data_IF_064360285940
#
_entry.id   IF_064360285940
#
_cell.length_a   1.000
_cell.length_b   1.000
_cell.length_c   1.000
_cell.angle_alpha   90.00
_cell.angle_beta   90.00
_cell.angle_gamma   90.00
#
_symmetry.space_group_name_H-M   'P 1'
#
loop_
_entity.id
_entity.type
_entity.pdbx_description
1 polymer ?
#
# COMPACT_ATOMS: atom_id res chain seq x y z
N UNK A 1 -45.20 25.87 -40.19
CA UNK A 1 -44.99 27.05 -40.88
C UNK A 1 -44.04 27.93 -40.81
N UNK A 2 -42.84 28.57 -41.55
CA UNK A 2 -42.21 29.70 -41.62
C UNK A 2 -40.72 28.92 -40.26
N UNK A 3 -39.79 29.37 -40.63
CA UNK A 3 -38.46 29.83 -42.52
C UNK A 3 -37.37 29.93 -41.36
N UNK A 4 -36.54 29.22 -42.26
CA UNK A 4 -35.10 29.62 -42.09
C UNK A 4 -33.85 30.11 -40.99
N UNK A 5 -32.46 29.95 -40.68
CA UNK A 5 -31.26 30.10 -41.74
C UNK A 5 -30.55 29.52 -41.06
N UNK A 6 -29.82 28.70 -41.50
CA UNK A 6 -28.29 28.65 -42.59
C UNK A 6 -27.48 29.23 -42.19
N UNK A 7 -26.55 29.50 -41.57
CA UNK A 7 -24.31 30.03 -42.23
C UNK A 7 -23.67 28.85 -41.65
N UNK A 8 -22.77 28.27 -42.77
CA UNK A 8 -21.77 27.78 -42.59
C UNK A 8 -20.48 28.88 -43.12
N UNK A 9 -19.17 28.34 -42.51
CA UNK A 9 -18.38 29.02 -42.90
C UNK A 9 -16.91 28.48 -42.63
N UNK A 10 -16.14 27.86 -43.75
CA UNK A 10 -14.84 27.66 -43.89
C UNK A 10 -14.02 28.88 -43.91
N UNK A 11 -12.87 29.22 -43.49
CA UNK A 11 -12.14 29.41 -44.45
C UNK A 11 -10.76 29.10 -43.80
N UNK A 12 -9.57 28.59 -44.63
CA UNK A 12 -8.74 28.20 -44.91
C UNK A 12 -7.25 29.17 -45.69
N UNK A 13 -5.98 29.42 -45.10
CA UNK A 13 -5.02 30.25 -45.30
C UNK A 13 -3.86 29.04 -45.08
N UNK A 14 -3.21 28.97 -46.38
CA UNK A 14 -1.59 28.29 -46.43
C UNK A 14 -0.71 29.60 -47.18
N UNK A 15 0.79 28.72 -46.63
CA UNK A 15 1.64 29.97 -47.23
C UNK A 15 2.40 30.44 -46.80
N UNK A 16 4.01 31.17 -46.64
CA UNK A 16 4.89 30.29 -47.33
C UNK A 16 6.19 31.42 -46.58
N UNK A 17 7.26 30.29 -46.69
CA UNK A 17 8.82 30.51 -47.03
C UNK A 17 9.67 31.40 -46.54
N UNK A 18 10.94 31.32 -46.20
CA UNK A 18 12.30 31.98 -45.96
C UNK A 18 13.50 31.64 -45.51
N UNK A 19 13.98 31.48 -46.41
CA UNK A 19 15.67 30.96 -46.44
C UNK A 19 16.38 32.23 -45.70
N UNK A 20 17.27 32.06 -45.34
CA UNK A 20 18.62 32.58 -45.09
C UNK A 20 19.78 31.92 -44.35
N UNK A 21 21.04 31.76 -45.20
CA UNK A 21 22.13 31.09 -44.81
C UNK A 21 22.75 32.55 -44.76
N UNK A 22 23.89 32.38 -43.76
CA UNK A 22 25.26 32.30 -43.11
C UNK A 22 26.44 32.43 -42.98
N UNK A 23 27.48 31.98 -44.05
CA UNK A 23 28.36 31.29 -44.00
C UNK A 23 29.54 32.08 -43.16
N UNK A 24 30.09 31.84 -41.63
CA UNK A 24 31.03 32.62 -41.32
C UNK A 24 32.04 31.00 -41.10
N UNK A 25 32.98 31.75 -42.04
CA UNK A 25 34.62 31.15 -41.88
C UNK A 25 35.66 31.31 -40.91
N UNK A 26 35.31 30.19 -39.56
CA UNK A 26 36.56 30.18 -38.64
C UNK A 26 37.44 29.07 -38.68
N UNK A 27 38.82 29.67 -38.15
CA UNK A 27 39.35 28.01 -38.24
C UNK A 27 39.55 27.26 -37.71
N UNK A 28 39.65 26.39 -37.85
CA UNK A 28 39.75 24.94 -36.93
C UNK A 28 41.19 25.36 -36.11
N UNK A 29 41.04 25.07 -34.86
CA UNK A 29 41.88 25.40 -33.98
C UNK A 29 41.59 23.86 -33.68
N UNK A 30 43.34 23.17 -32.61
CA UNK A 30 43.18 21.74 -33.21
C UNK A 30 42.65 20.94 -31.69
N UNK A 31 41.58 20.05 -32.18
CA UNK A 31 40.61 19.43 -31.36
C UNK A 31 41.43 18.23 -30.36
N UNK A 32 41.58 18.94 -28.91
CA UNK A 32 42.24 17.62 -27.61
C UNK A 32 41.14 16.31 -28.11
N UNK A 33 42.28 15.29 -28.03
CA UNK A 33 41.72 14.12 -28.38
C UNK A 33 40.58 13.40 -27.59
N UNK A 34 39.73 12.92 -27.58
CA UNK A 34 38.67 12.16 -27.02
C UNK A 34 39.66 11.69 -25.66
N UNK A 35 39.24 11.66 -24.66
CA UNK A 35 39.44 10.50 -23.59
C UNK A 35 38.35 9.75 -23.74
N UNK A 36 38.83 8.22 -23.59
CA UNK A 36 38.26 7.00 -23.95
C UNK A 36 37.05 7.11 -22.99
N UNK A 37 35.88 6.75 -23.74
CA UNK A 37 34.68 7.42 -22.76
C UNK A 37 34.61 5.76 -22.23
N UNK A 38 33.72 5.84 -20.93
CA UNK A 38 33.73 4.58 -20.00
C UNK A 38 32.80 3.86 -20.41
N UNK A 39 32.74 2.92 -20.51
CA UNK A 39 32.47 1.74 -21.12
C UNK A 39 31.64 1.68 -20.29
N UNK A 40 30.00 2.12 -20.44
CA UNK A 40 28.88 1.98 -19.30
C UNK A 40 28.77 0.04 -18.20
N UNK A 41 29.53 0.50 -17.25
CA UNK A 41 29.29 -1.32 -16.40
C UNK A 41 27.79 -1.42 -16.75
N UNK A 42 27.86 -2.59 -17.16
CA UNK A 42 26.40 -3.50 -17.34
C UNK A 42 25.73 -3.38 -16.12
N UNK A 43 24.80 -2.53 -15.97
CA UNK A 43 23.67 -2.25 -15.37
C UNK A 43 23.10 -3.35 -14.86
N UNK A 44 23.27 -4.06 -13.99
CA UNK A 44 22.56 -5.16 -13.98
C UNK A 44 21.02 -4.92 -12.93
N UNK A 45 20.08 -5.10 -14.25
CA UNK A 45 18.89 -4.63 -14.09
C UNK A 45 18.96 -5.90 -13.01
N UNK A 46 17.97 -5.62 -11.74
CA UNK A 46 17.67 -6.53 -10.84
C UNK A 46 16.97 -7.49 -11.46
N UNK A 47 17.25 -8.55 -11.52
CA UNK A 47 16.49 -9.69 -12.23
C UNK A 47 15.37 -9.91 -11.32
N UNK A 48 14.45 -9.33 -11.12
CA UNK A 48 12.85 -9.52 -10.36
C UNK A 48 12.49 -11.25 -10.32
N UNK A 49 12.99 -11.76 -9.28
CA UNK A 49 12.19 -13.31 -9.08
C UNK A 49 11.31 -13.61 -9.69
N UNK A 50 10.91 -13.75 -10.84
CA UNK A 50 9.96 -14.37 -11.08
C UNK A 50 9.18 -15.42 -10.44
N UNK A 51 8.54 -15.20 -9.87
CA UNK A 51 7.97 -16.40 -8.90
C UNK A 51 6.89 -16.91 -9.94
N UNK A 52 6.95 -17.69 -10.48
CA UNK A 52 5.91 -18.26 -11.69
C UNK A 52 5.56 -19.68 -10.70
N UNK A 53 6.36 -20.19 -9.77
CA UNK A 53 5.61 -21.28 -9.19
C UNK A 53 4.40 -21.45 -8.51
N UNK A 54 3.63 -22.63 -8.09
CA UNK A 54 2.55 -23.02 -7.57
C UNK A 54 2.78 -23.20 -6.52
N UNK A 55 3.96 -23.48 -5.68
CA UNK A 55 4.72 -24.05 -4.61
C UNK A 55 4.68 -23.09 -3.69
N UNK A 56 3.66 -23.80 -2.16
CA UNK A 56 3.50 -23.43 -1.38
C UNK A 56 4.84 -22.85 -0.77
N UNK A 57 5.16 -21.29 -0.45
CA UNK A 57 6.68 -20.96 0.30
C UNK A 57 6.50 -22.17 1.74
N UNK A 58 7.57 -21.73 1.88
CA UNK A 58 7.85 -22.82 3.38
C UNK A 58 8.28 -21.38 4.24
N UNK A 59 7.49 -21.38 5.36
CA UNK A 59 7.53 -20.36 6.38
C UNK A 59 8.74 -20.43 7.23
N UNK A 60 9.45 -19.32 7.34
CA UNK A 60 10.86 -18.98 8.21
C UNK A 60 10.17 -18.45 9.58
N UNK A 61 11.21 -18.59 11.00
CA UNK A 61 10.74 -17.95 12.39
C UNK A 61 11.57 -16.94 12.13
N UNK A 62 10.92 -15.86 11.80
CA UNK A 62 11.88 -14.98 12.29
C UNK A 62 12.49 -14.27 13.34
N UNK A 63 11.25 -14.62 14.94
CA UNK A 63 11.81 -13.73 15.82
C UNK A 63 10.11 -14.33 16.98
N UNK A 64 10.86 -14.87 18.57
CA UNK A 64 9.96 -15.21 19.30
C UNK A 64 10.03 -14.30 20.40
N UNK A 65 8.87 -14.19 21.06
CA UNK A 65 9.11 -13.12 22.33
C UNK A 65 7.98 -13.45 23.49
N UNK A 66 7.90 -13.00 24.30
CA UNK A 66 6.75 -12.79 25.01
C UNK A 66 5.58 -11.75 24.74
N UNK A 67 4.30 -12.18 24.42
CA UNK A 67 3.06 -11.37 24.58
C UNK A 67 3.11 -10.02 24.75
N UNK A 68 3.59 -9.64 26.20
CA UNK A 68 4.18 -8.12 26.49
C UNK A 68 5.08 -7.37 26.07
N UNK A 69 6.04 -8.49 25.19
CA UNK A 69 7.42 -7.92 24.66
C UNK A 69 7.01 -6.80 23.55
N UNK A 70 8.11 -6.97 22.69
CA UNK A 70 7.96 -6.24 21.39
C UNK A 70 7.42 -6.81 20.63
N UNK A 71 7.06 -6.63 19.31
CA UNK A 71 6.12 -7.18 18.13
C UNK A 71 6.23 -6.44 16.85
N UNK A 72 6.54 -7.52 16.23
CA UNK A 72 7.00 -7.36 14.79
C UNK A 72 5.95 -6.18 14.22
N UNK A 73 6.60 -4.89 13.62
CA UNK A 73 5.54 -4.04 12.44
C UNK A 73 6.01 -5.01 10.93
N UNK A 74 7.04 -4.26 10.54
CA UNK A 74 7.81 -5.17 9.37
C UNK A 74 9.08 -5.21 9.34
N UNK A 75 9.64 -5.60 8.39
CA UNK A 75 11.30 -6.04 7.82
C UNK A 75 12.07 -5.98 6.66
N UNK A 76 12.61 -5.03 6.84
CA UNK A 76 13.42 -4.19 5.35
C UNK A 76 14.69 -5.54 5.43
N UNK A 77 15.19 -5.45 3.91
CA UNK A 77 16.85 -5.78 3.69
C UNK A 77 17.81 -5.96 4.82
N UNK A 78 17.91 -4.54 5.13
CA UNK A 78 18.99 -4.24 6.50
C UNK A 78 18.07 -4.02 7.66
N UNK A 79 16.78 -3.53 8.06
CA UNK A 79 16.68 -3.20 9.21
C UNK A 79 15.34 -4.38 9.55
N UNK A 80 15.17 -4.69 11.17
CA UNK A 80 13.63 -4.80 11.39
C UNK A 80 13.45 -3.52 12.32
N UNK A 81 12.00 -3.75 12.17
CA UNK A 81 11.05 -2.12 12.98
C UNK A 81 10.38 -3.17 13.75
N UNK A 82 10.14 -3.14 14.83
CA UNK A 82 9.07 -4.03 16.31
C UNK A 82 8.62 -2.43 17.14
N UNK A 83 7.40 -2.71 17.72
CA UNK A 83 6.94 -2.27 18.58
C UNK A 83 6.78 -2.80 19.93
N UNK A 84 6.46 -1.52 20.91
CA UNK A 84 6.83 -2.12 22.21
C UNK A 84 4.93 -2.30 22.58
N UNK A 85 4.53 -3.61 23.48
CA UNK A 85 3.04 -3.18 24.30
C UNK A 85 3.11 -2.08 24.94
N UNK A 86 4.02 -1.26 25.06
CA UNK A 86 3.83 0.12 26.09
C UNK A 86 2.45 0.98 25.26
N UNK A 87 1.71 1.37 26.17
CA UNK A 87 0.62 2.48 25.83
C UNK A 87 0.78 3.30 24.73
N UNK A 88 2.38 3.79 24.62
CA UNK A 88 2.20 4.95 23.48
C UNK A 88 2.79 4.25 22.49
N UNK A 89 3.19 2.65 22.41
CA UNK A 89 3.45 2.09 21.07
C UNK A 89 5.13 2.45 20.79
N UNK A 90 5.80 2.34 21.69
CA UNK A 90 7.59 2.49 21.53
C UNK A 90 8.12 2.10 20.00
N UNK A 91 8.31 2.76 19.21
CA UNK A 91 8.46 1.98 18.02
C UNK A 91 10.09 2.01 18.15
N UNK A 92 10.51 0.40 17.92
CA UNK A 92 12.20 0.56 17.82
C UNK A 92 13.06 0.21 15.63
N UNK A 93 13.97 0.59 15.53
CA UNK A 93 14.34 0.08 14.13
C UNK A 93 15.70 -0.20 14.55
N UNK A 94 15.86 -1.60 14.31
CA UNK A 94 17.73 -2.28 14.28
C UNK A 94 17.92 -2.99 12.91
N UNK A 95 18.98 -2.39 13.11
CA UNK A 95 20.30 -2.85 12.10
C UNK A 95 20.13 -4.52 12.37
N UNK A 96 19.49 -5.73 11.40
CA UNK A 96 19.66 -6.97 11.44
C UNK A 96 20.43 -7.81 11.69
N UNK A 97 21.63 -7.01 10.78
CA UNK A 97 23.17 -7.78 11.04
C UNK A 97 23.88 -7.41 12.82
N UNK A 98 23.85 -6.06 12.55
CA UNK A 98 24.38 -5.91 14.04
C UNK A 98 24.18 -5.62 15.35
N UNK A 99 22.29 -6.06 15.35
CA UNK A 99 21.41 -6.29 15.93
C UNK A 99 21.48 -4.59 16.73
N UNK A 100 21.94 -3.23 16.29
CA UNK A 100 22.38 -2.10 16.84
C UNK A 100 20.99 -1.13 17.04
N UNK A 101 20.36 -0.78 17.54
CA UNK A 101 18.97 0.29 17.46
C UNK A 101 19.80 1.12 16.74
N UNK A 102 18.79 1.49 15.86
CA UNK A 102 19.42 2.61 15.11
C UNK A 102 18.08 4.14 15.37
N UNK A 103 17.28 3.55 15.03
CA UNK A 103 16.51 4.68 15.57
C UNK A 103 15.42 3.97 17.26
N UNK A 104 15.04 5.02 18.39
CA UNK A 104 13.99 4.84 19.26
C UNK A 104 12.64 5.83 19.01
N UNK A 105 11.69 5.66 18.55
CA UNK A 105 10.88 6.63 18.04
C UNK A 105 9.90 5.99 19.47
N UNK A 106 9.64 7.53 20.15
CA UNK A 106 9.00 7.68 21.43
C UNK A 106 7.74 8.71 21.03
N UNK A 107 6.35 8.18 20.62
CA UNK A 107 5.73 9.59 20.62
C UNK A 107 5.56 10.16 21.15
N UNK A 108 5.38 11.75 21.15
CA UNK A 108 4.62 12.66 22.26
C UNK A 108 3.91 12.18 23.46
N UNK A 109 3.47 13.17 24.04
CA UNK A 109 2.70 12.85 25.26
C UNK A 109 1.64 12.70 24.49
N UNK A 110 0.07 11.71 24.65
CA UNK A 110 -0.96 12.03 23.98
C UNK A 110 -1.51 11.20 23.10
N UNK A 111 0.16 11.12 21.89
CA UNK A 111 -0.58 10.16 20.61
C UNK A 111 0.27 8.71 21.26
N UNK A 112 -0.56 7.71 20.10
CA UNK A 112 0.50 6.60 19.98
C UNK A 112 1.17 6.09 18.49
N UNK A 113 2.27 5.82 18.59
CA UNK A 113 2.64 5.22 17.27
C UNK A 113 2.09 4.20 16.94
N UNK A 114 1.09 4.56 15.08
CA UNK A 114 0.47 3.31 14.44
C UNK A 114 1.23 2.49 13.51
N UNK A 115 0.45 1.45 13.10
CA UNK A 115 1.51 0.57 12.10
C UNK A 115 0.47 0.95 11.00
N UNK A 116 0.50 0.72 9.59
CA UNK A 116 2.51 0.56 9.35
C UNK A 116 3.43 1.45 9.49
N UNK A 117 4.53 0.82 9.23
CA UNK A 117 6.01 1.75 8.63
C UNK A 117 5.83 1.80 8.19
N UNK A 118 6.49 2.73 6.97
CA UNK A 118 6.70 2.79 5.80
C UNK A 118 8.48 2.58 5.67
N UNK A 119 8.82 1.94 5.10
CA UNK A 119 10.59 1.94 5.08
C UNK A 119 11.58 0.98 3.90
N UNK A 120 12.48 1.50 3.55
CA UNK A 120 13.67 1.18 2.90
C UNK A 120 14.63 0.98 3.69
N UNK A 121 15.59 0.65 2.45
CA UNK A 121 17.16 0.63 3.46
C UNK A 121 17.71 1.76 3.83
N UNK A 122 16.88 3.57 3.54
CA UNK A 122 17.75 4.62 3.92
C UNK A 122 17.03 5.25 4.89
N UNK A 123 15.47 5.01 4.90
CA UNK A 123 14.76 5.76 5.19
C UNK A 123 13.70 5.24 6.13
N UNK A 124 12.58 5.48 7.27
CA UNK A 124 11.53 5.27 7.64
C UNK A 124 10.53 5.87 7.82
N UNK A 125 8.82 6.36 7.86
CA UNK A 125 7.96 7.02 8.09
C UNK A 125 7.16 6.42 9.08
N UNK A 126 7.22 7.01 9.87
CA UNK A 126 6.55 6.40 11.33
C UNK A 126 5.28 7.40 11.82
N UNK A 127 4.26 7.22 11.86
CA UNK A 127 2.87 7.63 12.10
C UNK A 127 2.20 7.70 13.53
N UNK A 128 1.48 8.90 14.06
CA UNK A 128 1.74 9.25 15.32
C UNK A 128 0.69 9.44 15.55
N UNK A 129 -0.35 8.72 16.13
CA UNK A 129 -2.02 9.95 15.98
C UNK A 129 -2.36 9.77 17.81
N UNK A 130 -3.21 11.03 17.73
CA UNK A 130 -4.39 11.42 18.71
C UNK A 130 -5.54 11.04 18.51
N UNK A 131 -6.17 10.08 18.74
CA UNK A 131 -7.50 9.93 18.73
C UNK A 131 -8.08 10.37 19.60
N UNK A 132 -8.26 10.58 21.01
CA UNK A 132 -8.67 11.11 21.77
C UNK A 132 -8.91 12.36 22.03
N UNK A 133 -10.13 12.96 22.62
CA UNK A 133 -10.28 14.19 22.86
C UNK A 133 -10.93 15.01 21.28
N UNK A 134 -11.27 16.43 21.29
CA UNK A 134 -12.38 17.04 20.35
C UNK A 134 -11.11 17.35 19.24
N UNK A 135 -9.79 17.47 19.37
CA UNK A 135 -8.70 17.64 18.15
C UNK A 135 -7.89 16.29 17.74
N UNK A 136 -8.51 14.78 17.54
CA UNK A 136 -7.86 14.19 16.34
C UNK A 136 -6.69 14.75 15.66
N UNK A 137 -5.38 14.35 15.48
CA UNK A 137 -4.49 14.68 14.97
C UNK A 137 -3.69 13.78 14.94
N UNK A 138 -3.19 13.28 13.41
CA UNK A 138 -1.93 12.46 12.60
C UNK A 138 -1.15 13.35 12.76
N UNK A 139 0.08 12.15 13.18
CA UNK A 139 1.83 12.99 12.73
C UNK A 139 2.28 12.01 11.72
N UNK A 140 3.49 12.56 11.16
CA UNK A 140 4.24 12.06 10.56
C UNK A 140 5.43 12.40 11.12
N UNK A 141 6.57 11.13 11.37
CA UNK A 141 8.28 11.32 11.95
C UNK A 141 8.73 10.71 10.33
N UNK A 142 9.62 11.06 9.59
CA UNK A 142 10.74 10.79 9.09
C UNK A 142 12.04 10.67 9.52
N UNK A 143 12.31 9.08 9.61
CA UNK A 143 14.04 8.88 9.64
C UNK A 143 14.76 8.32 8.43
N UNK A 144 16.22 9.28 8.49
CA UNK A 144 17.62 9.00 8.31
C UNK A 144 18.01 7.95 9.06
N UNK A 145 17.94 6.45 8.34
CA UNK A 145 18.46 5.51 8.76
C UNK A 145 19.91 5.04 9.03
N UNK A 146 20.51 5.92 8.03
CA UNK A 146 21.84 6.01 8.47
C UNK A 146 22.39 7.07 9.36
N UNK A 147 21.66 7.63 9.58
CA UNK A 147 22.37 9.03 11.02
C UNK A 147 21.38 8.67 12.25
N UNK A 148 20.36 7.86 11.85
CA UNK A 148 19.21 8.12 13.38
C UNK A 148 18.30 9.56 13.60
N UNK A 149 18.79 10.32 12.83
CA UNK A 149 17.98 11.69 12.60
C UNK A 149 16.60 11.73 11.93
N UNK A 150 15.82 11.87 13.00
CA UNK A 150 14.03 12.51 12.68
C UNK A 150 14.21 13.35 12.04
N UNK A 151 13.40 14.22 11.02
CA UNK A 151 12.84 14.90 10.76
C UNK A 151 11.20 15.52 10.29
N UNK A 152 10.67 16.38 10.67
CA UNK A 152 9.21 16.16 9.99
C UNK A 152 9.05 16.45 8.56
N UNK A 153 8.45 15.38 7.65
CA UNK A 153 8.11 15.31 6.04
C UNK A 153 7.97 16.62 5.44
N UNK A 154 8.86 18.03 5.24
CA UNK A 154 8.24 18.73 4.07
C UNK A 154 7.92 18.42 2.87
N UNK A 155 6.45 19.35 2.28
CA UNK A 155 6.45 19.16 1.09
C UNK A 155 5.27 17.68 1.04
N UNK A 156 5.04 17.19 2.15
CA UNK A 156 4.04 16.24 2.13
C UNK A 156 2.63 16.90 2.12
N UNK A 157 1.43 17.14 1.75
CA UNK A 157 0.38 17.23 2.30
C UNK A 157 0.26 16.78 3.76
N UNK A 158 -0.73 16.85 4.85
CA UNK A 158 -0.81 16.48 6.15
C UNK A 158 -1.72 15.10 6.02
N UNK A 159 -1.01 13.96 6.73
CA UNK A 159 -2.23 12.79 6.53
C UNK A 159 -3.48 13.26 7.59
N UNK A 160 -4.32 12.30 6.83
CA UNK A 160 -5.76 12.61 7.57
C UNK A 160 -6.87 11.47 8.02
N UNK A 161 -6.25 10.35 7.86
CA UNK A 161 -6.44 8.84 7.98
C UNK A 161 -5.50 7.98 8.51
N UNK A 162 -5.25 7.06 9.56
CA UNK A 162 -4.56 6.65 10.15
C UNK A 162 -4.39 5.24 9.08
N UNK A 163 -3.81 5.17 7.96
CA UNK A 163 -3.77 4.46 7.00
C UNK A 163 -3.58 4.78 6.00
N UNK A 164 -2.01 4.14 6.09
CA UNK A 164 -0.72 4.18 4.62
C UNK A 164 -0.71 2.62 4.53
N UNK A 165 -0.73 2.63 3.24
CA UNK A 165 -0.36 1.44 2.37
C UNK A 165 0.84 1.62 1.67
N UNK A 166 1.86 0.48 1.89
CA UNK A 166 2.94 1.02 1.53
C UNK A 166 3.73 -0.55 0.53
N UNK A 167 4.90 0.01 -0.54
CA UNK A 167 5.38 -1.17 -0.96
C UNK A 167 6.76 -0.39 -1.79
N UNK A 168 8.35 -1.18 -0.75
CA UNK A 168 9.13 -0.79 -1.56
C UNK A 168 9.66 0.92 -1.92
N UNK A 169 9.72 1.38 -0.95
CA UNK A 169 9.48 2.92 -0.53
C UNK A 169 7.94 3.74 -1.58
N UNK A 170 7.49 3.29 -1.89
CA UNK A 170 5.82 3.92 -2.59
C UNK A 170 5.34 3.80 -1.33
N UNK A 171 4.83 4.55 -1.22
CA UNK A 171 3.22 4.68 0.16
C UNK A 171 2.17 5.85 -0.61
N UNK A 172 0.90 5.30 0.06
CA UNK A 172 0.05 6.25 -0.29
C UNK A 172 -1.07 6.20 1.03
N UNK A 173 -1.69 7.29 0.99
CA UNK A 173 -2.19 8.09 2.41
C UNK A 173 -3.41 8.62 1.89
N UNK A 174 -4.24 9.04 2.81
CA UNK A 174 -5.26 10.00 2.73
C UNK A 174 -4.93 11.53 2.89
N UNK A 175 -5.32 12.63 2.65
CA UNK A 175 -4.83 13.96 2.93
C UNK A 175 -6.12 15.04 2.83
N UNK A 176 -6.49 15.75 3.30
CA UNK A 176 -7.28 16.52 3.02
C UNK A 176 -6.90 17.90 2.61
N UNK A 177 -7.45 18.44 1.33
CA UNK A 177 -6.65 19.51 0.73
C UNK A 177 -7.37 20.58 0.86
N UNK A 178 -6.95 21.83 0.77
CA UNK A 178 -7.53 23.06 0.95
C UNK A 178 -9.23 23.62 0.54
N UNK A 179 -10.07 22.52 -0.12
CA UNK A 179 -10.74 22.58 -0.55
C UNK A 179 -11.92 21.74 0.65
N UNK A 180 -11.47 21.02 1.45
CA UNK A 180 -11.79 20.40 2.46
C UNK A 180 -12.59 19.13 1.70
N UNK A 181 -11.63 18.64 0.46
CA UNK A 181 -11.82 17.13 -0.03
C UNK A 181 -10.49 16.43 0.27
N UNK A 182 -11.22 15.12 0.79
CA UNK A 182 -10.01 14.29 1.21
C UNK A 182 -9.61 13.50 0.05
N UNK A 183 -8.41 13.55 -0.49
CA UNK A 183 -7.42 13.22 -1.39
C UNK A 183 -6.65 11.89 -1.14
N UNK A 184 -6.76 11.02 -2.15
CA UNK A 184 -5.27 9.96 -2.07
C UNK A 184 -4.23 10.20 -2.46
N UNK A 185 -3.11 10.42 -1.86
CA UNK A 185 -1.81 11.10 -2.50
C UNK A 185 -1.11 10.14 -1.96
N UNK A 186 0.19 9.27 -3.24
CA UNK A 186 1.42 8.59 -3.26
C UNK A 186 2.29 9.49 -3.34
N UNK A 187 3.12 8.98 -2.52
CA UNK A 187 4.39 9.83 -2.50
C UNK A 187 5.48 8.62 -2.34
N UNK A 188 6.73 9.02 -2.87
CA UNK A 188 8.20 8.42 -2.57
C UNK A 188 8.55 9.03 -1.12
N UNK A 189 8.89 7.71 -0.27
CA UNK A 189 9.82 7.67 0.96
C UNK A 189 11.06 8.42 0.58
N UNK A 190 12.03 7.70 -0.12
CA UNK A 190 13.46 8.61 -0.22
C UNK A 190 12.95 9.94 -0.84
N UNK A 191 12.08 10.81 -1.84
CA UNK A 191 12.35 11.73 -2.06
C UNK A 191 11.59 12.94 -1.67
N UNK A 192 10.54 12.35 -0.99
CA UNK A 192 8.75 12.65 -0.84
C UNK A 192 8.28 13.89 -1.77
N UNK A 193 8.86 13.47 -3.04
CA UNK A 193 7.49 13.68 -4.28
C UNK A 193 6.05 12.90 -4.27
N UNK A 194 5.65 13.86 -4.26
CA UNK A 194 4.16 13.34 -3.99
C UNK A 194 2.93 13.96 -5.11
N UNK A 195 2.07 12.90 -5.44
CA UNK A 195 0.86 13.41 -6.43
C UNK A 195 -0.50 13.06 -5.76
N UNK A 196 -1.17 13.94 -5.89
CA UNK A 196 -2.52 13.34 -5.55
C UNK A 196 -3.44 12.67 -6.85
N UNK A 197 -4.00 11.18 -6.35
CA UNK A 197 -4.17 10.78 -7.25
C UNK A 197 -5.84 10.65 -7.41
N UNK A 198 -6.32 10.95 -6.50
CA UNK A 198 -7.91 11.45 -7.24
C UNK A 198 -8.71 12.43 -5.48
N UNK A 199 -9.65 13.05 -5.06
CA UNK A 199 -10.25 13.54 -4.29
C UNK A 199 -11.88 13.84 -4.66
N UNK A 200 -12.38 13.50 -3.42
CA UNK A 200 -13.64 12.90 -3.23
C UNK A 200 -14.25 14.07 -2.13
N UNK A 201 -15.60 15.17 -2.58
CA UNK A 201 -15.46 16.13 -1.46
C UNK A 201 -16.03 15.69 -0.25
N UNK A 202 -16.36 16.06 0.75
CA UNK A 202 -16.58 15.97 1.60
C UNK A 202 -18.85 16.13 1.62
N UNK A 203 -19.64 14.78 2.27
CA UNK A 203 -18.72 14.28 3.62
C UNK A 203 -18.03 12.91 2.99
N UNK A 204 -17.89 12.67 1.67
CA UNK A 204 -17.06 11.40 1.17
C UNK A 204 -15.49 11.25 1.36
N UNK A 205 -14.85 10.49 1.34
CA UNK A 205 -13.54 10.47 1.71
C UNK A 205 -12.91 8.67 0.82
N UNK A 206 -11.75 8.97 1.13
CA UNK A 206 -10.92 8.06 0.72
C UNK A 206 -10.13 7.08 1.50
N UNK A 207 -10.47 6.03 1.47
CA UNK A 207 -9.42 5.48 2.91
C UNK A 207 -9.16 3.79 2.04
N UNK A 208 -8.08 3.04 2.72
CA UNK A 208 -7.97 1.81 2.85
C UNK A 208 -6.76 1.48 1.45
N UNK A 209 -5.50 2.67 1.90
CA UNK A 209 -4.86 2.17 0.10
C UNK A 209 -4.42 1.00 0.48
N UNK A 210 -3.70 0.24 -0.89
CA UNK A 210 -3.11 -0.87 -0.72
C UNK A 210 -2.15 -0.62 -1.82
N UNK A 211 -0.73 -0.42 -1.39
CA UNK A 211 0.40 -0.28 -2.72
C UNK A 211 0.72 -1.62 -3.53
N UNK A 212 0.98 -1.93 -4.53
CA UNK A 212 1.61 -2.68 -5.04
C UNK A 212 2.85 -2.36 -6.03
N UNK A 213 3.27 -3.40 -6.74
CA UNK A 213 4.30 -3.16 -7.48
C UNK A 213 4.08 -1.73 -8.81
N UNK A 214 2.91 -1.58 -9.46
CA UNK A 214 2.19 -0.78 -10.32
C UNK A 214 1.29 0.26 -10.46
N UNK A 215 0.79 -0.36 -8.98
CA UNK A 215 -0.49 0.40 -8.58
C UNK A 215 -1.04 0.46 -7.16
N UNK A 216 -2.36 1.54 -7.08
CA UNK A 216 -2.32 1.47 -5.68
C UNK A 216 -3.83 1.51 -5.98
N UNK A 217 -4.55 0.39 -5.31
CA UNK A 217 -5.95 0.29 -4.79
C UNK A 217 -6.23 0.81 -3.34
N UNK A 218 -7.46 1.76 -3.34
CA UNK A 218 -7.93 2.41 -2.08
C UNK A 218 -9.56 1.95 -2.09
N UNK A 219 -9.97 2.29 -1.10
CA UNK A 219 -11.96 3.08 -1.11
C UNK A 219 -11.87 4.43 -1.38
N UNK A 220 -13.16 4.36 -2.04
CA UNK A 220 -14.01 5.55 -1.90
C UNK A 220 -15.23 5.60 -1.43
N UNK A 221 -15.68 6.09 -0.04
CA UNK A 221 -16.51 6.53 0.23
C UNK A 221 -17.09 7.58 -0.04
N UNK A 222 -18.68 7.33 -0.18
CA UNK A 222 -19.58 8.91 -0.42
C UNK A 222 -20.72 8.11 -0.20
N UNK A 223 -21.74 9.75 0.93
CA UNK A 223 -22.30 9.32 1.76
C UNK A 223 -22.55 8.84 2.92
N UNK A 224 -21.56 8.63 3.41
CA UNK A 224 -21.34 8.00 4.91
C UNK A 224 -22.38 7.69 5.74
N UNK A 225 -23.10 8.57 6.04
CA UNK A 225 -23.86 8.55 7.19
C UNK A 225 -25.16 8.33 6.86
N UNK A 226 -25.81 8.02 5.91
CA UNK A 226 -26.79 7.79 5.04
C UNK A 226 -26.95 6.32 4.96
N UNK A 227 -28.36 5.46 4.64
CA UNK A 227 -28.53 4.15 4.10
C UNK A 227 -28.41 4.21 2.81
N UNK A 228 -27.57 5.58 1.80
CA UNK A 228 -27.04 5.34 0.39
C UNK A 228 -25.75 5.01 0.44
N UNK A 229 -24.93 4.73 1.79
CA UNK A 229 -23.54 4.85 1.57
C UNK A 229 -22.90 3.35 1.02
N UNK A 230 -22.47 4.06 0.15
CA UNK A 230 -21.19 3.71 -1.13
C UNK A 230 -20.09 3.77 -0.92
N UNK A 231 -19.52 2.79 -0.37
CA UNK A 231 -17.72 2.49 -0.94
C UNK A 231 -17.73 1.78 -2.21
N UNK A 232 -16.76 2.06 -2.67
CA UNK A 232 -16.11 1.72 -3.94
C UNK A 232 -14.77 1.44 -4.15
N UNK A 233 -14.01 0.03 -4.67
CA UNK A 233 -12.77 0.39 -4.65
C UNK A 233 -12.06 0.75 -6.19
N UNK A 234 -11.29 1.48 -6.03
CA UNK A 234 -10.64 1.94 -7.33
C UNK A 234 -9.20 1.55 -7.39
N UNK A 235 -8.87 1.26 -8.51
CA UNK A 235 -7.08 1.37 -8.79
C UNK A 235 -6.95 2.38 -9.40
N UNK A 236 -5.50 2.89 -9.37
CA UNK A 236 -4.99 3.65 -10.27
C UNK A 236 -3.15 2.90 -10.85
N UNK A 237 -2.85 3.46 -11.81
CA UNK A 237 -1.06 3.21 -11.71
C UNK A 237 -0.48 3.78 -11.15
N UNK A 238 0.64 3.81 -10.61
CA UNK A 238 1.57 4.24 -9.78
C UNK A 238 2.40 5.39 -10.54
N UNK A 239 2.61 4.83 -11.85
CA UNK A 239 3.34 5.85 -13.20
C UNK A 239 2.48 6.77 -13.31
N UNK A 240 1.03 7.46 -12.31
CA UNK A 240 0.29 8.49 -13.18
C UNK A 240 -1.15 8.02 -14.17
N UNK A 241 -2.17 8.57 -13.89
CA UNK A 241 -3.30 8.63 -14.67
C UNK A 241 -4.33 8.52 -13.46
N UNK A 242 -5.66 8.42 -14.69
CA UNK A 242 -7.42 8.73 -13.61
C UNK A 242 -7.21 7.15 -12.97
N UNK A 243 -7.90 7.47 -11.60
CA UNK A 243 -7.98 5.96 -10.72
C UNK A 243 -9.53 5.70 -11.81
N UNK A 244 -9.16 4.44 -11.83
CA UNK A 244 -10.73 3.50 -12.11
C UNK A 244 -11.78 2.71 -10.95
N UNK A 245 -12.85 2.80 -11.10
CA UNK A 245 -13.79 1.83 -10.40
C UNK A 245 -13.48 0.36 -10.74
N UNK A 246 -13.32 -0.20 -9.48
CA UNK A 246 -13.59 -1.52 -9.55
C UNK A 246 -14.84 -2.38 -9.69
N UNK A 247 -15.40 -2.71 -10.33
CA UNK A 247 -16.58 -3.20 -10.60
C UNK A 247 -17.38 -4.27 -9.87
N UNK A 248 -18.17 -3.54 -8.98
CA UNK A 248 -18.53 -4.39 -7.80
C UNK A 248 -19.48 -5.73 -8.30
N UNK A 249 -19.30 -7.13 -7.41
CA UNK A 249 -20.33 -8.17 -8.03
C UNK A 249 -21.24 -8.08 -7.31
N UNK A 250 -22.20 -7.42 -6.49
CA UNK A 250 -22.98 -7.54 -6.03
C UNK A 250 -23.65 -6.02 -6.08
N UNK A 251 -23.50 -5.17 -5.13
CA UNK A 251 -23.96 -4.13 -4.43
C UNK A 251 -21.97 -3.23 -4.57
N UNK A 252 -23.02 -1.51 -3.83
CA UNK A 252 -21.92 -0.57 -3.30
C UNK A 252 -21.35 -0.67 -2.65
N UNK A 253 -20.66 -1.77 -1.68
CA UNK A 253 -20.69 -2.08 -0.54
C UNK A 253 -18.85 -2.44 -1.05
N UNK A 254 -18.05 -2.29 -1.50
CA UNK A 254 -16.74 -2.93 -1.34
C UNK A 254 -15.96 -2.43 0.03
N UNK A 255 -15.27 -3.57 0.60
CA UNK A 255 -14.72 -3.14 1.75
C UNK A 255 -13.58 -2.56 1.43
N UNK A 256 -12.14 -3.82 1.25
CA UNK A 256 -11.03 -3.56 1.05
C UNK A 256 -10.82 -4.40 -0.07
N UNK A 257 -9.43 -3.91 -0.80
CA UNK A 257 -9.34 -4.80 -1.79
C UNK A 257 -7.49 -4.52 -2.50
N UNK A 258 -6.73 -4.88 -3.48
CA UNK A 258 -5.83 -4.89 -4.20
C UNK A 258 -5.74 -5.31 -5.56
N UNK A 259 -5.09 -4.59 -6.17
CA UNK A 259 -4.36 -5.03 -7.52
C UNK A 259 -3.48 -5.40 -8.45
N UNK A 260 -2.72 -6.11 -8.64
CA UNK A 260 -1.69 -6.42 -9.07
C UNK A 260 -1.71 -7.33 -10.80
N UNK A 261 -1.11 -6.27 -11.58
CA UNK A 261 -0.64 -6.39 -13.02
C UNK A 261 -2.21 -6.71 -13.90
N UNK A 262 -3.33 -5.33 -13.14
CA UNK A 262 -4.45 -5.55 -13.63
C UNK A 262 -5.83 -6.61 -13.06
N UNK A 263 -5.12 -7.23 -12.54
CA UNK A 263 -6.06 -8.60 -11.62
C UNK A 263 -6.67 -7.43 -10.05
N UNK A 264 -7.55 -7.77 -9.76
CA UNK A 264 -8.06 -7.13 -8.41
C UNK A 264 -8.64 -8.10 -8.19
N UNK A 265 -8.68 -8.36 -6.44
CA UNK A 265 -9.22 -8.98 -5.69
C UNK A 265 -9.96 -7.98 -4.71
N UNK A 266 -10.90 -8.01 -3.86
CA UNK A 266 -11.60 -7.26 -3.47
C UNK A 266 -12.83 -7.81 -2.27
N UNK A 267 -13.02 -7.58 -1.57
CA UNK A 267 -14.27 -7.73 -0.44
C UNK A 267 -15.57 -7.45 -0.75
N UNK A 268 -16.76 -7.57 -0.24
CA UNK A 268 -17.95 -7.43 -0.08
C UNK A 268 -18.99 -7.30 0.98
N UNK A 269 -19.17 -6.10 2.06
CA UNK A 269 -19.89 -6.77 3.10
C UNK A 269 -21.30 -5.78 3.12
N UNK A 270 -22.05 -6.63 3.43
CA UNK A 270 -23.30 -5.95 3.33
C UNK A 270 -23.82 -4.75 4.08
N UNK A 271 -24.53 -3.62 3.86
CA UNK A 271 -24.53 -2.98 5.15
C UNK A 271 -25.98 -3.34 6.34
N UNK A 272 -26.55 -4.57 6.00
CA UNK A 272 -27.06 -5.30 6.89
C UNK A 272 -26.29 -6.63 7.60
N UNK A 273 -25.29 -7.09 7.22
CA UNK A 273 -24.37 -7.81 7.66
C UNK A 273 -23.97 -7.70 9.33
N UNK A 274 -24.56 -9.11 9.79
CA UNK A 274 -24.21 -8.32 11.67
C UNK A 274 -22.56 -8.73 11.82
N UNK A 275 -22.18 -9.34 10.68
CA UNK A 275 -20.59 -9.76 10.62
C UNK A 275 -19.55 -9.15 10.08
N UNK A 276 -19.62 -7.66 10.14
CA UNK A 276 -18.67 -6.86 9.67
C UNK A 276 -17.18 -7.88 9.48
N UNK A 277 -16.56 -8.35 10.24
CA UNK A 277 -15.46 -8.53 10.08
C UNK A 277 -15.11 -9.51 9.42
N UNK A 278 -16.51 -10.39 8.41
CA UNK A 278 -16.10 -11.72 7.15
C UNK A 278 -16.75 -10.99 6.21
N UNK A 279 -16.30 -11.42 4.85
CA UNK A 279 -17.23 -10.69 3.95
C UNK A 279 -16.58 -11.60 3.08
N UNK A 280 -17.54 -11.71 1.55
CA UNK A 280 -17.42 -12.53 0.58
C UNK A 280 -15.96 -12.21 -0.28
N UNK A 281 -14.74 -12.72 -0.68
CA UNK A 281 -13.69 -11.97 -1.53
C UNK A 281 -14.25 -13.00 -2.85
N UNK A 282 -14.16 -11.50 -3.81
CA UNK A 282 -13.97 -11.53 -5.53
C UNK A 282 -12.78 -11.30 -6.40
N UNK A 283 -12.68 -12.34 -7.26
CA UNK A 283 -11.73 -11.32 -8.30
C UNK A 283 -12.42 -11.00 -9.60
N UNK A 284 -11.35 -10.60 -9.97
CA UNK A 284 -11.34 -9.91 -11.68
C UNK A 284 -10.17 -9.93 -12.19
N UNK A 285 -10.24 -10.60 -13.14
CA UNK A 285 -8.25 -11.26 -13.70
C UNK A 285 -7.87 -9.75 -14.39
N UNK A 286 -8.88 -9.06 -15.04
CA UNK A 286 -8.86 -7.97 -15.85
C UNK A 286 -10.32 -6.58 -15.57
N UNK A 287 -10.11 -6.02 -15.85
CA UNK A 287 -11.23 -4.62 -16.20
C UNK A 287 -12.71 -5.00 -16.56
N UNK A 288 -12.54 -5.74 -17.64
CA UNK A 288 -13.60 -6.32 -18.57
C UNK A 288 -13.81 -7.63 -18.27
N UNK A 289 -13.05 -8.48 -17.30
CA UNK A 289 -13.34 -10.19 -17.05
C UNK A 289 -14.57 -9.44 -15.92
N UNK A 290 -15.38 -11.28 -15.90
CA UNK A 290 -16.46 -11.19 -14.81
C UNK A 290 -16.13 -11.56 -13.62
N UNK A 291 -16.73 -10.82 -12.90
CA UNK A 291 -16.40 -11.16 -11.08
C UNK A 291 -16.47 -12.72 -10.63
N UNK A 292 -15.54 -13.59 -10.06
CA UNK A 292 -15.35 -14.66 -9.33
C UNK A 292 -15.24 -14.74 -8.08
N UNK A 293 -16.06 -15.66 -7.31
CA UNK A 293 -16.05 -15.98 -5.97
C UNK A 293 -14.53 -16.49 -5.74
N UNK A 294 -14.23 -15.89 -4.23
CA UNK A 294 -12.94 -16.40 -4.11
C UNK A 294 -12.91 -17.38 -2.61
N UNK A 295 -14.48 -16.48 -1.79
CA UNK A 295 -14.15 -17.66 -1.02
C UNK A 295 -14.52 -16.38 0.68
N UNK A 296 -14.32 -16.74 1.74
CA UNK A 296 -14.79 -15.84 2.39
C UNK A 296 -12.87 -14.75 3.04
N UNK A 297 -12.78 -13.82 3.46
CA UNK A 297 -11.81 -13.26 3.44
C UNK A 297 -12.09 -12.11 4.94
N UNK A 298 -11.39 -11.96 5.91
CA UNK A 298 -11.74 -10.96 6.92
C UNK A 298 -12.00 -9.45 6.44
N UNK A 299 -12.25 -8.85 6.90
CA UNK A 299 -12.00 -7.32 5.94
C UNK A 299 -10.63 -6.58 6.52
N UNK A 300 -10.45 -6.00 5.77
CA UNK A 300 -9.46 -5.12 5.70
C UNK A 300 -7.92 -5.76 6.17
N UNK A 301 -8.08 -7.14 5.58
CA UNK A 301 -6.50 -8.03 5.66
C UNK A 301 -6.40 -8.07 4.15
N UNK A 302 -6.83 -7.75 3.11
CA UNK A 302 -6.44 -7.94 2.06
C UNK A 302 -4.69 -7.19 0.95
N UNK A 303 -3.74 -7.81 1.36
CA UNK A 303 -2.39 -7.45 0.58
C UNK A 303 -1.84 -7.42 -0.28
N UNK A 304 -1.27 -6.88 -1.24
CA UNK A 304 -0.60 -6.93 -2.58
C UNK A 304 0.98 -7.08 -1.73
N UNK A 305 1.47 -8.53 -2.60
CA UNK A 305 2.91 -8.90 -2.19
C UNK A 305 3.80 -9.66 -3.22
N UNK A 306 4.75 -8.71 -3.55
CA UNK A 306 4.86 -9.11 -4.96
C UNK A 306 3.81 -9.84 -6.06
N UNK A 307 4.11 -10.95 -6.74
CA UNK A 307 2.73 -11.09 -7.66
C UNK A 307 1.38 -11.98 -7.10
N UNK A 308 1.54 -12.00 -5.82
CA UNK A 308 0.74 -12.30 -5.16
C UNK A 308 -0.66 -11.46 -4.43
N UNK A 309 -1.93 -11.34 -4.46
CA UNK A 309 -2.67 -11.08 -3.29
C UNK A 309 -2.78 -12.12 -1.97
N UNK A 310 -2.70 -11.56 -1.16
CA UNK A 310 -3.03 -12.77 -0.19
C UNK A 310 -4.02 -11.81 1.24
N UNK A 311 -4.52 -12.96 1.83
CA UNK A 311 -5.42 -11.96 2.95
C UNK A 311 -5.90 -13.17 3.90
N UNK A 312 -6.26 -12.60 5.39
CA UNK A 312 -6.85 -13.51 6.05
C UNK A 312 -8.06 -14.54 6.18
N UNK A 313 -8.42 -15.60 6.27
CA UNK A 313 -9.71 -16.27 6.86
C UNK A 313 -9.84 -16.64 7.99
N UNK A 314 -10.61 -16.25 8.63
CA UNK A 314 -11.03 -17.31 10.08
C UNK A 314 -12.41 -17.98 9.99
N UNK A 315 -12.31 -18.56 11.00
CA UNK A 315 -13.11 -19.78 10.94
C UNK A 315 -13.64 -19.88 12.66
N UNK A 316 -14.91 -20.31 12.67
CA UNK A 316 -15.32 -20.29 14.19
C UNK A 316 -16.06 -21.62 14.00
N UNK A 317 -15.51 -22.24 15.09
CA UNK A 317 -16.26 -23.59 15.39
C UNK A 317 -17.24 -23.70 16.10
N UNK A 318 -18.74 -25.02 15.68
CA UNK A 318 -19.36 -24.56 16.86
C UNK A 318 -19.18 -24.42 18.48
N UNK A 319 -18.14 -24.49 18.88
CA UNK A 319 -17.66 -24.51 20.09
C UNK A 319 -16.93 -23.19 20.81
N UNK A 320 -17.26 -22.27 19.50
CA UNK A 320 -16.72 -20.61 19.58
C UNK A 320 -15.22 -20.63 19.03
N UNK A 321 -14.51 -21.68 18.81
CA UNK A 321 -12.94 -21.47 18.65
C UNK A 321 -12.54 -20.86 17.61
N UNK A 322 -12.25 -20.21 17.76
CA UNK A 322 -11.53 -19.43 16.28
C UNK A 322 -9.62 -19.61 15.56
N UNK A 323 -9.97 -19.93 14.62
CA UNK A 323 -8.89 -19.98 13.53
C UNK A 323 -8.46 -19.32 12.84
N UNK A 324 -7.51 -19.22 12.19
CA UNK A 324 -7.16 -18.21 11.03
C UNK A 324 -6.08 -19.26 10.49
N UNK A 325 -6.15 -18.94 9.21
CA UNK A 325 -6.08 -19.24 7.93
C UNK A 325 -5.38 -18.13 6.87
N UNK A 326 -3.90 -17.79 5.66
CA UNK A 326 -3.52 -16.53 5.50
C UNK A 326 -3.30 -17.36 3.88
N UNK A 327 -4.42 -17.21 3.29
CA UNK A 327 -4.66 -17.52 1.32
C UNK A 327 -3.63 -16.61 0.75
N UNK A 328 -3.88 -16.41 -0.36
CA UNK A 328 -2.70 -16.39 -1.32
C UNK A 328 -3.40 -16.38 -2.95
N UNK A 329 -3.37 -15.39 -3.38
CA UNK A 329 -3.93 -15.49 -5.35
C UNK A 329 -3.23 -14.84 -5.93
N UNK A 330 -3.23 -14.96 -7.48
CA UNK A 330 -2.57 -14.55 -8.41
C UNK A 330 -3.04 -14.62 -9.33
N UNK A 331 -3.07 -13.58 -10.52
CA UNK A 331 -3.80 -14.14 -12.09
C UNK A 331 -3.01 -15.80 -12.77
N UNK A 332 -4.59 -16.24 -13.28
CA UNK A 332 -4.18 -17.54 -14.07
C UNK A 332 -4.11 -18.64 -12.62
N UNK A 333 -4.38 -18.54 -11.55
CA UNK A 333 -5.22 -19.50 -10.53
C UNK A 333 -6.50 -19.50 -10.08
N UNK A 334 -7.28 -21.07 -10.78
CA UNK A 334 -8.53 -20.62 -10.72
C UNK A 334 -9.03 -20.69 -9.36
N UNK A 335 -8.61 -21.40 -8.09
CA UNK A 335 -8.71 -20.88 -6.54
C UNK A 335 -7.90 -20.50 -5.56
N UNK A 336 -7.77 -19.22 -4.77
CA UNK A 336 -6.85 -19.35 -3.63
C UNK A 336 -5.94 -20.83 -3.28
N UNK A 337 -4.86 -20.45 -2.98
CA UNK A 337 -4.09 -21.42 -2.22
C UNK A 337 -3.69 -21.15 -0.84
N UNK A 338 -4.07 -22.08 0.31
CA UNK A 338 -4.17 -21.93 1.66
C UNK A 338 -2.62 -21.74 1.77
N UNK A 339 -1.59 -20.67 2.05
CA UNK A 339 -0.48 -20.37 2.42
C UNK A 339 -0.15 -20.81 3.90
N UNK A 340 -0.93 -20.56 4.58
CA UNK A 340 -0.46 -20.80 6.38
C UNK A 340 -1.94 -21.36 7.13
N UNK A 341 -1.75 -22.10 7.86
CA UNK A 341 -3.26 -22.59 8.78
C UNK A 341 -2.62 -22.53 10.29
N UNK A 342 -3.13 -21.40 11.59
CA UNK A 342 -2.73 -20.92 12.88
C UNK A 342 -3.21 -22.32 13.05
N UNK A 343 -3.18 -23.05 14.56
CA UNK A 343 -3.26 -23.80 15.40
C UNK A 343 -4.79 -22.82 15.91
N UNK A 344 -5.83 -23.33 16.70
CA UNK A 344 -6.89 -22.95 17.45
C UNK A 344 -6.22 -22.23 18.94
N UNK A 345 -6.53 -21.06 19.22
CA UNK A 345 -6.28 -19.92 19.60
C UNK A 345 -4.54 -19.39 19.38
N UNK A 346 -4.80 -19.62 18.08
CA UNK A 346 -4.00 -18.44 17.61
C UNK A 346 -4.85 -17.08 16.73
N UNK A 347 -3.73 -15.93 16.95
CA UNK A 347 -4.63 -14.53 16.50
C UNK A 347 -3.43 -14.53 15.66
N UNK A 348 -3.61 -13.67 14.21
CA UNK A 348 -3.08 -13.07 13.30
C UNK A 348 -3.05 -11.64 13.72
N UNK A 349 -1.44 -10.93 13.78
CA UNK A 349 -1.29 -9.21 13.34
C UNK A 349 -1.44 -8.99 11.93
N UNK A 350 -2.31 -8.05 11.52
CA UNK A 350 -2.41 -7.86 10.33
C UNK A 350 -0.74 -7.86 9.31
N UNK A 351 -0.83 -8.71 8.06
CA UNK A 351 0.13 -9.22 7.37
C UNK A 351 0.56 -7.69 6.62
N UNK A 352 2.44 -7.79 6.66
CA UNK A 352 3.09 -6.41 6.39
C UNK A 352 3.96 -7.33 4.36
N UNK A 353 4.23 -6.70 3.46
CA UNK A 353 5.39 -6.96 2.37
C UNK A 353 6.01 -6.28 2.36
N UNK A 354 7.51 -6.70 2.45
CA UNK A 354 8.58 -5.81 2.15
C UNK A 354 9.87 -7.28 1.24
N UNK A 355 10.28 -6.13 0.26
CA UNK A 355 11.30 -7.45 -0.81
C UNK A 355 10.38 -8.61 -0.96
N UNK A 356 8.47 -8.73 -1.56
CA UNK A 356 8.13 -9.77 -1.90
C UNK A 356 8.09 -10.75 -0.65
N UNK A 357 8.45 -10.26 0.52
CA UNK A 357 8.93 -11.17 1.68
C UNK A 357 6.88 -10.92 2.27
N UNK A 358 6.22 -11.94 2.70
CA UNK A 358 5.19 -11.05 3.68
C UNK A 358 5.61 -11.34 4.88
N UNK A 359 4.92 -10.93 6.11
CA UNK A 359 5.55 -11.05 7.26
C UNK A 359 4.58 -11.13 8.66
N UNK A 360 4.15 -11.60 9.16
CA UNK A 360 3.01 -11.59 9.98
C UNK A 360 3.26 -12.46 11.45
N UNK A 361 2.77 -11.92 12.52
CA UNK A 361 3.06 -12.23 13.74
C UNK A 361 2.01 -12.78 14.36
N UNK A 362 2.26 -14.74 15.22
CA UNK A 362 1.31 -15.28 15.29
C UNK A 362 1.20 -15.21 16.68
N UNK A 363 0.22 -14.79 17.39
CA UNK A 363 0.00 -14.71 18.99
C UNK A 363 -0.37 -15.91 19.30
N UNK A 364 0.37 -17.23 20.11
CA UNK A 364 -0.32 -17.91 21.07
C UNK A 364 -0.58 -17.62 21.96
N UNK A 365 -1.78 -17.60 22.24
CA UNK A 365 -2.85 -16.80 23.23
C UNK A 365 -3.29 -18.35 24.21
N UNK A 366 -3.74 -19.10 23.76
CA UNK A 366 -4.06 -20.85 24.35
C UNK A 366 -2.82 -21.42 25.22
N UNK A 367 -1.10 -21.17 24.74
CA UNK A 367 -0.04 -21.30 25.37
C UNK A 367 0.24 -20.68 26.94
N UNK A 368 1.21 -21.83 27.65
CA UNK A 368 1.66 -21.58 28.92
C UNK A 368 3.19 -21.59 29.29
N UNK A 369 4.02 -20.71 29.28
CA UNK A 369 3.23 -19.22 28.87
C UNK A 369 2.83 -18.45 27.39
N UNK A 370 1.96 -17.87 27.25
CA UNK A 370 2.07 -17.37 26.19
C UNK A 370 3.05 -15.96 25.36
N UNK A 371 3.09 -16.45 23.74
CA UNK A 371 4.13 -15.97 23.30
C UNK A 371 3.45 -14.71 21.86
N UNK A 372 4.37 -14.71 21.15
CA UNK A 372 3.88 -14.34 19.78
C UNK A 372 5.38 -15.01 18.62
N UNK A 373 5.32 -15.46 17.51
CA UNK A 373 5.92 -16.03 16.84
C UNK A 373 5.71 -15.40 15.38
N UNK A 374 6.89 -14.55 14.84
CA UNK A 374 6.86 -13.76 13.78
C UNK A 374 7.23 -14.72 12.80
N UNK A 375 6.46 -14.99 11.68
CA UNK A 375 7.03 -15.79 10.28
C UNK A 375 7.15 -14.82 9.45
N UNK A 376 7.96 -15.71 8.25
CA UNK A 376 8.05 -15.04 7.03
C UNK A 376 7.79 -15.80 6.15
N UNK A 377 7.18 -15.26 4.79
CA UNK A 377 7.41 -16.15 3.39
C UNK A 377 8.05 -15.55 2.60
N UNK A 378 8.66 -16.16 1.66
CA UNK A 378 8.82 -15.08 0.02
C UNK A 378 7.54 -15.62 -0.61
N UNK A 379 7.15 -14.28 -0.91
CA UNK A 379 6.13 -14.98 -2.32
C UNK A 379 6.30 -14.48 -3.48
#
# INVERSE_FOLDING_TARGET
>A
MRRRTVAAGTLLVLALAGCSSTTLTTTPTPTPKPAPTPTPKPSVTPTRPTDSGTAIPVWANVLRQPVDGQHLVTQQHKYVVTRGSDEAGTTTIADRTSRKVVVRHVPTTGFVAQSPVVIDDHWALIEDIRSDGPDPEIKVVRYDLTTGKAATPVGLPPVSEPEIGAYNGTFAYSSTDAKNRSCLIVAELATLKSRAVTCVAAPGYVADPVVSADTVTFSEIIAPETARRCKRILSAPLTGGTAKPVPAATNCIQWSGATIAGATVWSEVAAADPDQYQSKAYVRESGDSPARPLGTVVTDTILACGNWILWEVRTVSPAGEETYQINRWRPGLASPQRMYAARPGVALTPMTCQDNTVYVEAAHLASTPTYTETISAAV
#
